data_IF_464843293492
#
_entry.id   IF_464843293492
#
_cell.length_a   1.000
_cell.length_b   1.000
_cell.length_c   1.000
_cell.angle_alpha   90.00
_cell.angle_beta   90.00
_cell.angle_gamma   90.00
#
_symmetry.space_group_name_H-M   'P 1'
#
loop_
_entity.id
_entity.type
_entity.pdbx_description
1 polymer ?
#
# COMPACT_ATOMS: atom_id res chain seq x y z
N UNK A 1 -0.47 32.38 2.77
CA UNK A 1 -0.38 30.82 2.69
C UNK A 1 0.78 29.85 2.77
N UNK A 2 2.24 31.00 3.58
CA UNK A 2 3.11 30.18 4.32
C UNK A 2 2.81 29.07 5.57
N UNK A 3 1.72 29.20 6.32
CA UNK A 3 1.55 28.16 7.56
C UNK A 3 1.97 27.07 6.91
N UNK A 4 1.31 26.91 5.75
CA UNK A 4 0.49 25.39 5.31
C UNK A 4 1.59 24.42 5.22
N UNK A 5 2.75 25.04 4.20
CA UNK A 5 3.69 24.81 3.22
C UNK A 5 5.31 24.06 4.83
N UNK A 6 4.87 24.98 5.48
CA UNK A 6 5.81 24.77 6.85
C UNK A 6 5.65 23.49 7.42
N UNK A 7 3.98 23.24 7.76
CA UNK A 7 3.60 22.23 8.71
C UNK A 7 3.30 20.64 7.34
N UNK A 8 3.51 20.84 6.10
CA UNK A 8 3.38 19.78 5.18
C UNK A 8 4.99 19.40 5.51
N UNK A 9 5.59 20.23 5.39
CA UNK A 9 7.59 19.78 5.22
C UNK A 9 7.68 19.38 6.47
N UNK A 10 6.79 19.82 7.59
CA UNK A 10 7.29 19.10 8.83
C UNK A 10 6.72 17.39 8.73
N UNK A 11 5.38 17.30 8.66
CA UNK A 11 4.96 16.08 8.35
C UNK A 11 5.43 15.22 7.65
N UNK A 12 6.19 15.89 6.24
CA UNK A 12 7.52 14.99 5.98
C UNK A 12 8.47 14.58 6.27
N UNK A 13 9.03 15.62 7.19
CA UNK A 13 10.53 15.37 7.61
C UNK A 13 9.58 13.89 8.86
N UNK A 14 9.09 14.03 9.78
CA UNK A 14 8.34 12.72 10.73
C UNK A 14 8.21 11.57 10.26
N UNK A 15 7.31 11.37 9.23
CA UNK A 15 6.55 9.78 8.53
C UNK A 15 7.21 9.69 7.32
N UNK A 16 7.31 8.27 7.24
CA UNK A 16 7.67 8.23 6.68
C UNK A 16 6.77 7.60 5.37
N UNK A 17 7.30 7.79 4.18
CA UNK A 17 6.44 8.31 2.65
C UNK A 17 6.30 6.90 1.95
N UNK A 18 6.24 6.34 1.17
CA UNK A 18 5.82 5.46 0.53
C UNK A 18 4.77 5.68 -0.86
N UNK A 19 5.52 5.04 -1.81
CA UNK A 19 4.99 5.25 -3.07
C UNK A 19 4.47 3.25 -3.43
N UNK A 20 3.75 3.23 -3.14
CA UNK A 20 2.54 1.94 -3.81
C UNK A 20 2.04 2.10 -4.90
N UNK A 21 1.87 0.78 -5.84
CA UNK A 21 1.53 0.57 -7.50
C UNK A 21 -0.05 -0.46 -6.43
N UNK A 22 -1.39 -0.26 -6.36
CA UNK A 22 -2.19 -1.10 -6.69
C UNK A 22 -2.50 -2.06 -7.81
N UNK A 23 -2.35 -1.72 -8.87
CA UNK A 23 -2.18 -2.36 -9.93
C UNK A 23 -1.16 -2.36 -10.99
N UNK A 24 -1.06 -3.02 -11.74
CA UNK A 24 0.30 -2.72 -12.88
C UNK A 24 -0.53 -1.91 -14.09
N UNK A 25 0.08 -1.13 -14.17
CA UNK A 25 -0.79 -0.10 -15.22
C UNK A 25 -1.12 -0.82 -16.56
N UNK A 26 -0.56 -2.05 -16.93
CA UNK A 26 -0.87 -2.29 -18.06
C UNK A 26 -2.41 -3.18 -18.05
N UNK A 27 -2.86 -3.03 -17.17
CA UNK A 27 -4.12 -3.41 -16.38
C UNK A 27 -5.30 -2.79 -16.28
N UNK A 28 -5.51 -2.11 -16.96
CA UNK A 28 -6.60 -0.75 -16.63
C UNK A 28 -8.24 -1.77 -16.15
N UNK A 29 -8.63 -1.62 -16.81
CA UNK A 29 -9.63 -3.02 -15.59
C UNK A 29 -9.66 -3.47 -14.35
N UNK A 30 -8.65 -3.53 -14.12
CA UNK A 30 -8.55 -3.96 -12.81
C UNK A 30 -7.67 -3.04 -11.82
N UNK A 31 -7.48 -2.11 -12.55
CA UNK A 31 -7.48 -0.66 -11.89
C UNK A 31 -8.28 0.13 -11.00
N UNK A 32 -9.16 0.53 -12.37
CA UNK A 32 -10.50 1.09 -11.84
C UNK A 32 -11.11 -0.01 -10.69
N UNK A 33 -11.19 -1.25 -10.75
CA UNK A 33 -12.12 -2.02 -9.73
C UNK A 33 -11.51 -2.14 -8.32
N UNK A 34 -10.05 -2.02 -8.70
CA UNK A 34 -9.38 -2.13 -7.38
C UNK A 34 -9.44 0.03 -6.24
N UNK A 35 -9.76 0.84 -7.31
CA UNK A 35 -9.85 2.02 -7.32
C UNK A 35 -10.74 2.20 -6.70
N UNK A 36 -12.29 1.89 -7.24
CA UNK A 36 -13.13 1.75 -6.35
C UNK A 36 -13.75 1.04 -4.86
N UNK A 37 -12.82 -0.26 -5.17
CA UNK A 37 -12.76 -0.49 -3.03
C UNK A 37 -12.05 -0.38 -2.69
N UNK A 38 -10.55 0.72 -2.76
CA UNK A 38 -9.90 1.49 -1.84
C UNK A 38 -10.81 2.87 -1.56
N UNK A 39 -11.87 3.12 -2.78
CA UNK A 39 -12.25 4.43 -2.02
C UNK A 39 -13.74 3.89 -1.27
N UNK A 40 -14.25 2.80 -1.72
CA UNK A 40 -15.68 2.41 -0.67
C UNK A 40 -15.24 2.02 0.55
N UNK A 41 -13.97 1.71 0.61
CA UNK A 41 -13.66 0.54 2.12
C UNK A 41 -12.66 1.10 2.95
N UNK A 42 -11.78 2.29 2.03
CA UNK A 42 -10.53 2.76 2.64
C UNK A 42 -9.76 1.81 3.00
N UNK A 43 -9.78 0.65 1.97
CA UNK A 43 -8.37 -0.79 2.53
C UNK A 43 -7.72 -0.44 1.29
N UNK A 44 -6.33 0.25 1.34
CA UNK A 44 -5.36 -0.39 0.77
C UNK A 44 -4.55 -1.81 0.16
N UNK A 45 -4.82 -2.49 -0.44
CA UNK A 45 -4.85 -4.18 -0.80
C UNK A 45 -3.53 -3.91 -1.73
N UNK A 46 -2.19 -4.59 -1.53
CA UNK A 46 -1.24 -4.73 -2.31
C UNK A 46 -1.27 -5.97 -3.40
N UNK A 47 -2.46 -5.72 -4.14
CA UNK A 47 -3.53 -6.67 -4.60
C UNK A 47 -2.55 -6.92 -6.20
N UNK A 48 -1.54 -7.73 -5.44
CA UNK A 48 -1.67 -9.42 -6.97
C UNK A 48 -0.45 -10.22 -6.26
N UNK A 49 -0.53 -10.39 -4.77
CA UNK A 49 0.44 -11.01 -4.01
C UNK A 49 -0.54 -12.65 -3.85
N UNK A 50 0.27 -13.70 -4.08
CA UNK A 50 0.01 -14.88 -3.90
C UNK A 50 -0.18 -15.84 -5.36
N UNK A 51 0.27 -17.05 -4.89
CA UNK A 51 0.88 -18.11 -5.97
C UNK A 51 -0.47 -18.67 -6.83
N UNK A 52 -0.57 -18.66 -7.76
CA UNK A 52 -1.72 -19.01 -8.47
C UNK A 52 -1.92 -20.58 -8.11
N UNK A 53 -3.01 -20.12 -7.25
CA UNK A 53 -4.00 -21.93 -7.28
C UNK A 53 -3.36 -23.13 -6.82
N UNK A 54 -2.35 -22.69 -6.22
CA UNK A 54 -1.71 -23.82 -5.08
C UNK A 54 -1.34 -24.34 -3.67
N UNK A 55 -2.26 -25.21 -3.21
CA UNK A 55 -2.01 -25.51 -1.38
C UNK A 55 -1.00 -25.39 -0.65
N UNK A 56 -0.04 -24.16 -0.79
CA UNK A 56 1.27 -24.27 -0.04
C UNK A 56 0.59 -22.52 0.49
N UNK A 57 0.53 -22.54 2.26
CA UNK A 57 -0.35 -21.23 2.24
C UNK A 57 1.27 -20.31 3.01
N UNK A 58 1.17 -18.86 2.76
CA UNK A 58 2.18 -18.54 3.02
C UNK A 58 1.75 -17.70 4.57
N UNK A 59 0.78 -17.72 5.00
CA UNK A 59 0.21 -17.93 6.36
C UNK A 59 -0.38 -19.22 7.06
N UNK A 60 -0.06 -19.32 8.14
CA UNK A 60 -1.55 -20.88 8.89
C UNK A 60 -2.54 -19.59 9.09
N UNK A 61 -2.87 -18.77 8.40
CA UNK A 61 -4.25 -18.44 8.66
C UNK A 61 -5.29 -18.70 7.13
N UNK A 62 -6.60 -18.78 7.51
CA UNK A 62 -7.49 -18.62 6.60
C UNK A 62 -8.43 -17.75 6.45
N UNK A 63 -9.23 -18.23 5.09
CA UNK A 63 -10.33 -17.09 5.48
C UNK A 63 -11.03 -16.45 6.76
N UNK A 64 -11.56 -17.67 7.41
CA UNK A 64 -12.25 -17.52 8.44
C UNK A 64 -11.51 -17.31 10.10
N UNK A 65 -10.46 -16.16 9.41
CA UNK A 65 -9.75 -15.72 10.37
C UNK A 65 -9.34 -14.16 9.90
N UNK A 66 -10.66 -13.58 9.08
CA UNK A 66 -10.15 -12.47 8.31
C UNK A 66 -10.33 -11.16 9.64
N UNK A 67 -9.66 -10.02 9.48
CA UNK A 67 -9.32 -9.05 10.02
C UNK A 67 -8.43 -9.29 11.68
N UNK A 68 -7.53 -10.36 11.07
CA UNK A 68 -6.60 -10.34 11.99
C UNK A 68 -5.58 -10.16 11.80
N UNK A 69 -4.45 -9.71 12.98
CA UNK A 69 -3.63 -8.72 12.33
C UNK A 69 -2.33 -9.67 12.32
N UNK A 70 -1.56 -9.34 11.04
CA UNK A 70 -0.65 -10.26 10.80
C UNK A 70 0.41 -9.36 11.29
N UNK A 71 0.78 -10.58 11.79
CA UNK A 71 2.15 -10.77 12.44
C UNK A 71 3.31 -11.68 12.04
N UNK A 72 4.67 -11.62 11.89
CA UNK A 72 5.44 -12.43 11.60
C UNK A 72 5.59 -13.77 11.93
N UNK A 73 5.40 -13.76 13.32
CA UNK A 73 4.54 -15.92 13.49
C UNK A 73 3.47 -15.99 12.71
N UNK A 74 2.95 -15.38 11.96
CA UNK A 74 1.57 -16.04 11.43
C UNK A 74 2.12 -16.98 10.32
N UNK A 75 3.21 -16.85 9.69
CA UNK A 75 3.92 -16.88 8.28
C UNK A 75 4.34 -18.75 8.91
N UNK A 76 3.74 -19.52 7.67
CA UNK A 76 4.20 -20.28 7.92
C UNK A 76 5.71 -21.10 8.34
N UNK A 77 5.97 -21.78 8.77
CA UNK A 77 7.74 -22.07 9.60
C UNK A 77 8.50 -22.91 8.50
N UNK A 78 8.04 -23.04 7.17
CA UNK A 78 8.93 -23.29 6.31
C UNK A 78 9.37 -21.90 5.59
N UNK A 79 8.80 -21.05 5.98
CA UNK A 79 9.88 -19.63 5.48
C UNK A 79 10.38 -18.99 6.74
N UNK A 80 11.10 -19.74 8.37
CA UNK A 80 11.76 -19.45 9.06
C UNK A 80 12.85 -19.77 8.70
N UNK A 81 14.06 -18.69 8.85
CA UNK A 81 15.47 -19.06 9.08
C UNK A 81 15.74 -19.95 9.80
N UNK A 82 16.58 -21.03 9.67
CA UNK A 82 16.89 -22.02 10.48
C UNK A 82 17.49 -21.81 12.21
N UNK A 83 18.11 -20.49 11.80
CA UNK A 83 19.37 -20.41 12.58
C UNK A 83 18.34 -18.54 13.66
N UNK A 84 17.53 -18.21 13.38
CA UNK A 84 17.27 -16.64 13.73
C UNK A 84 15.57 -16.90 14.12
N UNK A 85 14.96 -17.91 13.07
CA UNK A 85 13.69 -18.03 13.63
C UNK A 85 13.00 -16.83 12.68
N UNK A 86 13.44 -15.88 11.77
CA UNK A 86 12.95 -14.86 11.86
C UNK A 86 12.03 -15.25 10.02
N UNK A 87 11.41 -14.53 9.32
CA UNK A 87 10.93 -14.61 8.16
C UNK A 87 11.91 -14.51 7.37
N UNK A 88 12.56 -15.42 6.54
CA UNK A 88 12.86 -15.47 4.98
C UNK A 88 11.91 -15.10 3.80
N UNK A 89 12.31 -13.34 3.53
CA UNK A 89 11.39 -12.67 2.87
C UNK A 89 11.88 -12.99 1.38
N UNK A 90 12.91 -13.61 1.47
CA UNK A 90 13.55 -14.42 -0.14
C UNK A 90 13.09 -15.69 -0.39
N UNK A 91 12.74 -16.16 0.64
CA UNK A 91 12.26 -17.43 0.39
C UNK A 91 10.51 -17.37 0.29
N UNK A 92 9.82 -16.64 1.20
CA UNK A 92 8.54 -15.70 0.54
C UNK A 92 8.61 -15.38 -0.69
N UNK A 93 9.11 -14.61 -0.75
CA UNK A 93 9.79 -14.16 -2.98
C UNK A 93 9.24 -15.10 -3.72
N UNK A 94 10.72 -16.14 -3.01
CA UNK A 94 11.13 -16.78 -4.31
C UNK A 94 9.97 -17.93 -4.45
N UNK A 95 8.72 -18.30 -3.58
CA UNK A 95 7.66 -19.29 -3.69
C UNK A 95 6.26 -18.39 -4.35
N UNK A 96 6.34 -16.87 -4.46
CA UNK A 96 5.45 -16.54 -5.30
C UNK A 96 5.90 -16.21 -6.38
N UNK A 97 7.42 -16.43 -6.60
CA UNK A 97 7.75 -16.12 -8.24
C UNK A 97 8.28 -17.17 -9.06
N UNK A 98 8.64 -18.50 -8.83
CA UNK A 98 8.41 -20.01 -8.81
C UNK A 98 7.20 -19.95 -10.17
N UNK A 99 6.34 -20.20 -9.65
CA UNK A 99 4.78 -20.58 -10.98
C UNK A 99 4.21 -19.27 -12.02
N UNK A 100 5.02 -18.52 -11.72
CA UNK A 100 4.40 -17.08 -12.68
C UNK A 100 4.87 -18.02 -13.98
N UNK A 101 4.34 -17.84 -14.93
CA UNK A 101 4.06 -18.13 -16.65
C UNK A 101 5.52 -16.96 -17.30
N UNK A 102 6.09 -17.21 -17.72
CA UNK A 102 7.31 -16.48 -18.64
C UNK A 102 6.45 -15.32 -19.41
N UNK A 103 5.14 -15.35 -19.78
CA UNK A 103 4.36 -14.67 -21.00
C UNK A 103 3.61 -13.27 -19.93
N UNK A 104 3.10 -13.61 -18.56
CA UNK A 104 1.96 -12.89 -17.60
C UNK A 104 2.49 -12.35 -16.51
N UNK A 105 3.65 -10.98 -17.18
CA UNK A 105 3.53 -9.51 -16.53
C UNK A 105 3.68 -9.37 -14.94
N UNK A 106 4.93 -8.60 -14.62
CA UNK A 106 5.06 -8.36 -13.33
C UNK A 106 4.39 -7.56 -12.16
N UNK A 107 4.04 -8.57 -11.42
CA UNK A 107 3.21 -8.67 -10.33
C UNK A 107 4.09 -8.09 -9.03
N UNK A 108 3.20 -7.35 -7.94
CA UNK A 108 3.77 -6.81 -6.77
C UNK A 108 4.10 -7.28 -5.39
N UNK A 109 4.17 -8.67 -5.50
CA UNK A 109 4.90 -9.55 -4.72
C UNK A 109 6.21 -10.02 -5.33
N UNK A 110 6.44 -9.69 -6.48
CA UNK A 110 7.67 -10.27 -7.29
C UNK A 110 9.27 -9.10 -7.03
N UNK A 111 8.56 -7.95 -6.09
CA UNK A 111 10.04 -7.03 -6.54
C UNK A 111 10.23 -7.41 -4.84
N UNK A 112 12.11 -7.40 -4.64
CA UNK A 112 12.48 -7.92 -3.29
C UNK A 112 12.05 -7.11 -1.81
N UNK A 113 11.23 -7.16 -0.95
CA UNK A 113 11.15 -6.87 0.22
C UNK A 113 10.13 -6.18 -0.12
N UNK A 114 8.79 -5.65 -0.78
CA UNK A 114 7.41 -5.17 -1.02
C UNK A 114 6.85 -5.91 -0.20
N UNK A 115 6.89 -7.52 0.28
CA UNK A 115 6.13 -7.87 1.42
C UNK A 115 6.28 -7.45 2.52
N UNK A 116 7.19 -8.09 2.71
CA UNK A 116 7.92 -7.36 4.13
C UNK A 116 7.51 -5.81 3.92
N UNK A 117 7.60 -5.22 3.24
CA UNK A 117 7.41 -3.43 3.72
C UNK A 117 6.11 -3.01 3.64
N UNK A 118 5.30 -3.48 2.74
CA UNK A 118 4.16 -3.24 3.24
C UNK A 118 3.32 -4.11 4.20
N UNK A 119 3.66 -4.84 4.92
CA UNK A 119 3.51 -5.48 6.38
C UNK A 119 4.29 -5.35 8.03
N UNK A 120 5.53 -4.89 7.51
CA UNK A 120 6.03 -4.62 8.35
C UNK A 120 6.55 -3.39 8.73
N UNK A 121 7.32 -3.01 7.63
CA UNK A 121 8.04 -1.77 7.59
C UNK A 121 7.17 -0.27 7.62
N UNK A 122 6.43 -0.29 6.99
CA UNK A 122 4.93 0.84 7.16
C UNK A 122 4.44 0.77 8.43
N UNK A 123 4.29 2.18 9.13
CA UNK A 123 3.95 2.56 10.49
C UNK A 123 2.24 2.79 10.31
N UNK A 124 1.87 2.55 11.29
CA UNK A 124 0.27 3.70 11.49
C UNK A 124 0.87 5.38 11.31
N UNK A 125 0.38 5.66 10.59
CA UNK A 125 0.64 6.96 10.34
C UNK A 125 1.48 7.45 9.26
N UNK A 126 2.34 6.23 9.13
CA UNK A 126 2.75 6.45 7.57
C UNK A 126 2.01 6.94 6.59
N UNK A 127 2.38 7.68 5.43
CA UNK A 127 2.21 8.18 4.29
C UNK A 127 2.32 7.32 2.77
N UNK A 128 1.08 6.86 2.33
CA UNK A 128 1.33 5.86 1.08
C UNK A 128 0.61 7.21 -0.17
N UNK A 129 1.46 6.56 -0.98
CA UNK A 129 1.15 7.73 -2.51
C UNK A 129 0.46 6.27 -3.53
N UNK A 130 -0.91 6.18 -3.25
CA UNK A 130 -0.99 5.00 -4.43
C UNK A 130 -1.54 5.18 -5.64
N UNK A 131 -1.39 5.06 -6.64
CA UNK A 131 -1.82 4.99 -8.20
C UNK A 131 -3.26 4.37 -8.31
N UNK A 132 -4.50 4.98 -8.96
CA UNK A 132 -5.92 4.58 -8.43
C UNK A 132 -6.36 5.65 -10.03
N UNK A 133 -7.21 4.84 -10.88
CA UNK A 133 -7.24 5.01 -12.12
C UNK A 133 -7.76 6.48 -12.27
N UNK A 134 -7.85 7.08 -10.65
CA UNK A 134 -8.33 8.68 -11.08
C UNK A 134 -6.76 9.73 -10.69
N UNK A 135 -5.71 8.69 -11.09
CA UNK A 135 -4.66 9.71 -10.67
C UNK A 135 -3.66 9.14 -9.36
N UNK A 136 -2.77 9.90 -8.63
CA UNK A 136 -2.34 9.53 -7.54
C UNK A 136 -3.23 9.97 -6.22
N UNK A 137 -3.32 9.63 -5.01
CA UNK A 137 -3.83 9.54 -4.35
C UNK A 137 -2.94 9.74 -2.85
N UNK A 138 -2.83 10.84 -1.79
CA UNK A 138 -2.17 11.06 -0.50
C UNK A 138 -2.98 10.04 0.37
N UNK A 139 -2.60 9.17 0.98
CA UNK A 139 -3.33 8.56 1.94
C UNK A 139 -2.49 8.17 3.60
N UNK A 140 -3.14 8.06 4.11
CA UNK A 140 -2.66 8.30 5.83
C UNK A 140 -2.97 6.65 6.07
N UNK A 141 -1.78 5.53 6.49
CA UNK A 141 -2.52 4.13 7.46
C UNK A 141 -2.78 4.41 8.49
N UNK A 142 -3.96 3.62 8.98
CA UNK A 142 -4.63 3.93 10.06
C UNK A 142 -4.90 2.77 10.72
N UNK A 143 -4.57 1.40 9.95
CA UNK A 143 -4.51 0.24 10.78
C UNK A 143 -2.86 -0.45 10.53
N UNK A 144 -2.85 -1.58 11.80
CA UNK A 144 -2.01 -2.78 11.56
C UNK A 144 -2.13 -3.38 10.28
N UNK A 145 -1.29 -4.57 9.65
CA UNK A 145 -1.73 -4.84 8.20
C UNK A 145 -2.51 -6.00 8.79
N UNK A 146 -4.04 -6.54 7.89
CA UNK A 146 -4.61 -7.68 8.46
C UNK A 146 -4.90 -8.36 7.50
N UNK A 147 -5.53 -9.91 7.66
CA UNK A 147 -5.93 -10.69 6.65
C UNK A 147 -6.92 -10.02 6.19
N UNK A 148 -7.62 -10.13 4.99
CA UNK A 148 -8.87 -9.97 4.23
C UNK A 148 -9.65 -10.93 3.88
N UNK A 149 -10.99 -10.65 3.71
CA UNK A 149 -11.88 -11.92 3.59
C UNK A 149 -12.17 -12.46 2.11
N UNK A 150 -12.42 -13.25 2.02
CA UNK A 150 -12.50 -14.10 0.57
C UNK A 150 -12.74 -13.50 -0.78
N UNK A 151 -14.23 -12.36 -0.45
CA UNK A 151 -14.44 -11.28 -1.16
C UNK A 151 -14.45 -9.60 -1.78
N UNK A 152 -12.82 -9.78 -0.97
CA UNK A 152 -12.19 -8.52 -1.39
C UNK A 152 -11.56 -8.46 -2.81
N UNK A 153 -11.52 -7.21 -3.25
CA UNK A 153 -10.84 -7.59 -4.77
C UNK A 153 -9.01 -8.23 -4.87
N UNK A 154 -9.67 -9.30 -5.49
CA UNK A 154 -7.73 -9.65 -5.47
C UNK A 154 -7.94 -10.57 -7.02
N UNK A 155 -6.73 -10.66 -7.57
CA UNK A 155 -6.44 -10.81 -9.02
C UNK A 155 -6.17 -12.67 -9.00
N UNK A 156 -6.61 -14.01 -8.96
CA UNK A 156 -6.35 -14.90 -8.96
C UNK A 156 -5.53 -15.26 -7.55
N UNK A 157 -5.72 -15.12 -6.61
CA UNK A 157 -5.00 -15.74 -5.64
C UNK A 157 -5.47 -16.49 -4.66
N UNK A 158 -4.90 -17.28 -4.04
CA UNK A 158 -5.50 -18.14 -2.76
C UNK A 158 -5.48 -17.37 -1.48
N UNK A 159 -6.56 -18.26 -1.10
CA UNK A 159 -7.07 -17.83 0.14
C UNK A 159 -6.01 -17.18 1.48
N UNK A 160 -4.82 -17.37 1.45
CA UNK A 160 -4.44 -17.09 2.62
C UNK A 160 -3.12 -16.41 2.42
N UNK A 161 -3.16 -15.53 1.03
CA UNK A 161 -2.19 -14.95 0.68
C UNK A 161 -2.74 -13.19 0.13
N UNK A 162 -4.01 -12.76 1.14
CA UNK A 162 -4.89 -11.26 0.83
C UNK A 162 -4.27 -10.47 2.18
N UNK A 163 -3.83 -9.80 1.97
CA UNK A 163 -3.91 -8.39 3.30
C UNK A 163 -3.87 -7.18 3.06
N UNK A 164 -4.60 -6.73 3.66
CA UNK A 164 -5.21 -5.16 3.87
C UNK A 164 -4.35 -4.28 5.04
N UNK A 165 -4.24 -2.91 4.31
CA UNK A 165 -4.01 -2.24 5.71
C UNK A 165 -5.58 -0.79 5.76
N UNK A 166 -6.33 -0.52 6.63
CA UNK A 166 -7.07 0.22 6.57
C UNK A 166 -6.07 1.65 6.31
N UNK A 167 -6.90 2.89 5.17
CA UNK A 167 -5.80 3.97 4.95
C UNK A 167 -7.52 5.19 4.92
N UNK A 168 -6.71 6.31 5.47
CA UNK A 168 -7.17 7.54 5.39
C UNK A 168 -7.02 8.31 4.13
N UNK A 169 -8.01 8.79 3.52
CA UNK A 169 -7.86 10.07 2.22
C UNK A 169 -8.43 11.17 2.85
N UNK A 170 -7.93 11.96 1.93
CA UNK A 170 -7.93 13.35 2.17
C UNK A 170 -9.72 13.18 0.94
N UNK A 171 -10.56 14.43 1.27
CA UNK A 171 -11.23 14.47 0.77
C UNK A 171 -11.70 16.07 0.50
N UNK A 172 -12.50 16.31 -0.17
CA UNK A 172 -12.35 17.97 -0.68
C UNK A 172 -13.62 18.83 -0.30
N UNK A 173 -14.13 19.81 -0.57
CA UNK A 173 -15.44 19.94 0.26
C UNK A 173 -16.67 19.43 -0.12
N UNK A 174 -16.50 18.72 -1.32
CA UNK A 174 -17.71 18.32 -1.72
C UNK A 174 -18.09 16.53 -1.24
N UNK A 175 -16.56 16.37 -0.66
CA UNK A 175 -16.79 15.23 0.00
C UNK A 175 -15.85 14.28 -0.95
N UNK A 176 -15.06 14.47 -1.81
CA UNK A 176 -14.62 13.69 -3.12
C UNK A 176 -12.97 13.29 -2.58
N UNK A 177 -12.53 12.34 -3.30
CA UNK A 177 -11.05 11.83 -2.67
C UNK A 177 -10.52 12.93 -3.91
N UNK A 178 -9.15 13.77 -2.96
CA UNK A 178 -8.47 14.31 -3.80
C UNK A 178 -7.59 13.33 -4.61
N UNK A 179 -7.51 13.67 -6.08
CA UNK A 179 -6.18 12.90 -6.73
C UNK A 179 -5.43 13.58 -7.43
N UNK A 180 -4.08 14.08 -8.34
CA UNK A 180 -3.07 14.61 -8.61
C UNK A 180 -2.78 13.86 -9.94
N UNK A 181 -2.54 14.27 -11.27
CA UNK A 181 -2.07 13.55 -11.87
C UNK A 181 -0.51 13.42 -11.83
N UNK A 182 -0.44 12.06 -11.76
CA UNK A 182 1.13 11.19 -12.13
C UNK A 182 1.81 11.48 -13.08
N UNK A 183 1.65 12.05 -14.10
CA UNK A 183 2.36 12.74 -14.94
C UNK A 183 3.63 13.83 -14.34
N UNK A 184 3.33 14.44 -13.65
CA UNK A 184 4.05 15.43 -12.82
C UNK A 184 4.70 14.85 -11.76
N UNK A 185 4.73 13.73 -11.28
CA UNK A 185 5.45 13.17 -10.49
C UNK A 185 6.98 12.43 -10.79
N UNK A 186 7.51 12.92 -10.61
CA UNK A 186 9.25 12.05 -10.81
C UNK A 186 9.30 11.06 -11.67
N UNK A 187 9.74 10.34 -12.28
CA UNK A 187 10.20 9.13 -12.75
C UNK A 187 10.34 7.87 -12.04
N UNK A 188 10.76 7.76 -10.43
CA UNK A 188 10.41 6.86 -10.07
C UNK A 188 9.48 6.56 -9.06
N UNK A 189 8.57 7.70 -9.13
CA UNK A 189 6.50 7.85 -8.58
C UNK A 189 5.68 7.32 -9.80
N UNK A 190 6.06 7.32 -11.48
CA UNK A 190 5.58 6.97 -11.85
C UNK A 190 5.15 5.50 -12.30
N UNK A 191 3.99 4.75 -12.68
CA UNK A 191 3.79 3.47 -12.56
C UNK A 191 3.87 2.47 -13.47
N UNK A 192 5.15 2.49 -13.38
CA UNK A 192 6.22 1.69 -14.26
C UNK A 192 6.32 -0.02 -13.91
N UNK A 193 6.44 0.02 -12.10
CA UNK A 193 6.65 -1.00 -11.54
C UNK A 193 5.69 -1.66 -10.33
N UNK A 194 4.63 -2.57 -10.39
CA UNK A 194 3.93 -3.21 -8.79
C UNK A 194 5.13 -3.05 -7.67
N UNK A 195 5.25 -2.08 -7.16
CA UNK A 195 6.38 -2.12 -6.16
C UNK A 195 5.17 -1.18 -5.00
N UNK A 196 6.49 -1.63 -3.79
CA UNK A 196 5.86 -0.40 -2.56
C UNK A 196 7.45 0.50 -2.47
N UNK A 197 7.69 1.04 -2.37
CA UNK A 197 9.37 1.78 -2.38
C UNK A 197 9.44 2.99 -1.34
N UNK A 198 10.00 2.97 -0.79
CA UNK A 198 10.35 4.00 0.44
C UNK A 198 10.48 5.76 -0.54
N UNK A 199 9.86 7.04 -0.48
CA UNK A 199 10.43 7.81 -1.22
C UNK A 199 11.78 8.54 -0.31
N UNK A 200 12.73 8.25 -0.87
CA UNK A 200 14.05 8.84 -0.42
C UNK A 200 13.72 10.76 -0.62
N UNK A 201 15.18 11.13 0.14
CA UNK A 201 14.86 12.90 0.52
C UNK A 201 14.56 13.74 -0.84
N UNK A 202 14.98 13.22 -2.05
CA UNK A 202 14.95 13.99 -3.08
C UNK A 202 13.43 13.70 -3.94
N UNK A 203 12.79 12.54 -3.70
CA UNK A 203 11.50 12.43 -3.83
C UNK A 203 10.53 13.05 -3.08
N UNK A 204 10.48 13.28 -1.97
CA UNK A 204 9.73 14.34 -0.88
C UNK A 204 10.37 15.10 -1.43
N UNK A 205 11.03 15.82 -1.61
CA UNK A 205 11.12 17.35 -1.74
C UNK A 205 10.78 17.62 -3.46
N UNK A 206 10.16 16.45 -4.38
CA UNK A 206 9.83 16.76 -5.79
C UNK A 206 8.49 16.87 -5.30
N UNK A 207 7.91 15.87 -4.52
CA UNK A 207 6.20 15.85 -4.24
C UNK A 207 5.78 17.02 -3.70
N UNK A 208 6.62 17.91 -2.54
CA UNK A 208 6.59 18.76 -2.01
C UNK A 208 6.36 20.16 -3.43
N UNK A 209 6.99 19.97 -4.21
CA UNK A 209 6.89 21.14 -5.45
C UNK A 209 5.71 20.83 -6.30
N UNK A 210 4.88 19.65 -5.92
CA UNK A 210 3.18 19.50 -6.38
C UNK A 210 2.22 20.23 -5.83
N UNK A 211 1.96 21.39 -5.99
CA UNK A 211 0.71 22.15 -5.22
C UNK A 211 -0.78 21.39 -5.09
N UNK A 212 -0.78 20.49 -6.06
CA UNK A 212 -2.05 19.87 -5.16
C UNK A 212 -1.81 18.53 -3.88
N UNK A 213 -0.58 18.18 -4.08
CA UNK A 213 -0.32 17.04 -3.08
C UNK A 213 0.01 18.35 -1.94
N UNK A 214 0.28 19.42 -2.55
CA UNK A 214 0.40 20.18 -0.78
C UNK A 214 -1.36 20.80 -0.16
N UNK A 215 -1.83 21.36 -1.17
CA UNK A 215 -3.31 21.23 -0.39
C UNK A 215 -4.32 19.49 -0.04
N UNK A 216 -3.36 18.59 -0.75
CA UNK A 216 -4.22 17.46 0.12
C UNK A 216 -3.38 16.74 1.10
N UNK A 217 -2.36 17.34 1.84
CA UNK A 217 -1.94 17.42 3.61
C UNK A 217 -2.33 18.07 4.18
N UNK A 218 -2.82 18.99 4.04
CA UNK A 218 -2.69 20.49 4.61
C UNK A 218 -4.04 20.32 5.73
N UNK A 219 -5.04 19.59 5.19
CA UNK A 219 -6.35 19.37 5.74
C UNK A 219 -6.56 17.75 6.74
N UNK A 220 -5.73 17.41 5.90
CA UNK A 220 -5.75 16.03 7.47
C UNK A 220 -5.45 16.74 9.20
N UNK A 221 -4.76 17.85 9.11
CA UNK A 221 -4.75 18.31 10.43
C UNK A 221 -6.13 18.73 10.96
N UNK A 222 -7.17 19.21 10.30
CA UNK A 222 -8.79 19.70 10.74
C UNK A 222 -9.27 18.62 11.19
N UNK A 223 -9.05 16.82 10.63
CA UNK A 223 -9.34 16.23 11.41
C UNK A 223 -8.79 15.33 12.58
N UNK A 224 -7.75 15.79 13.15
CA UNK A 224 -7.27 15.29 13.81
C UNK A 224 -7.28 15.90 15.12
N UNK A 225 -7.79 17.00 15.57
CA UNK A 225 -8.32 18.03 16.47
C UNK A 225 -9.45 17.47 16.88
N UNK A 226 -9.12 16.90 18.01
CA UNK A 226 -10.52 16.62 18.81
C UNK A 226 -11.47 17.98 18.52
N UNK A 227 -12.72 17.84 18.29
CA UNK A 227 -13.81 19.12 18.90
C UNK A 227 -13.95 19.16 20.21
N UNK A 228 -13.72 19.96 21.29
CA UNK A 228 -13.83 20.50 22.14
C UNK A 228 -13.00 20.20 23.09
N UNK A 229 -11.95 21.55 23.46
CA UNK A 229 -11.27 21.88 24.55
C UNK A 229 -11.84 23.46 24.62
N UNK A 230 -12.91 23.68 25.15
CA UNK A 230 -13.57 24.97 25.78
C UNK A 230 -14.42 24.25 26.93
#
# INVERSE_FOLDING_TARGET
MEPTTALLRETFRQKGVYKMNLVNKKNEDSLEKMTQHLFDTGVATISDWGALRNDVALTTLDWSEAGTTITEDKFAEMYRDEITGDVDWDAVRDQTHKRMNKETKVKAGNAAHCIRRFLFEVNIGDILLLNTSEGTVITIITSPPHMLEKDAPHRDIDSNHVFGREVSFQRDEEGEVVSFDSKNLPKPMTPDRLTITTLKRDGKAQLLAESNALQALASFKAESEPAGAD
#
